data_IF_720216823718
#
_entry.id   IF_720216823718
#
_cell.length_a   1.000
_cell.length_b   1.000
_cell.length_c   1.000
_cell.angle_alpha   90.00
_cell.angle_beta   90.00
_cell.angle_gamma   90.00
#
_symmetry.space_group_name_H-M   'P 1'
#
loop_
_entity.id
_entity.type
_entity.pdbx_description
1 polymer ?
#
# COMPACT_ATOMS: atom_id res chain seq x y z
N UNK A 1 -15.16 24.10 7.19
CA UNK A 1 -14.57 22.98 7.39
C UNK A 1 -15.22 21.49 6.67
N UNK A 2 -14.93 21.23 5.22
CA UNK A 2 -15.55 19.99 4.99
C UNK A 2 -15.54 18.97 5.53
N UNK A 3 -16.38 18.35 6.04
CA UNK A 3 -16.67 17.09 6.18
C UNK A 3 -15.45 16.05 5.22
N UNK A 4 -14.72 15.44 6.55
CA UNK A 4 -14.49 14.67 6.00
C UNK A 4 -14.66 13.60 4.93
N UNK A 5 -14.80 12.30 4.33
CA UNK A 5 -15.10 11.65 3.47
C UNK A 5 -15.36 10.18 4.02
N UNK A 6 -16.17 9.63 4.37
CA UNK A 6 -15.94 8.12 4.94
C UNK A 6 -15.49 7.34 3.78
N UNK A 7 -14.78 6.28 4.34
CA UNK A 7 -14.13 5.37 3.26
C UNK A 7 -15.10 4.54 2.48
N UNK A 8 -14.63 4.54 1.12
CA UNK A 8 -15.13 4.01 0.53
C UNK A 8 -14.48 2.43 -0.09
N UNK A 9 -14.92 1.10 -0.52
CA UNK A 9 -14.40 0.28 -0.95
C UNK A 9 -14.17 0.30 -2.45
N UNK A 10 -13.65 0.16 -2.98
CA UNK A 10 -13.37 -0.38 -4.25
C UNK A 10 -13.71 -1.55 -4.69
N UNK A 11 -14.62 -2.40 -5.65
CA UNK A 11 -14.72 -3.85 -5.84
C UNK A 11 -14.67 -3.23 -7.84
N UNK A 12 -13.80 -5.16 -7.93
CA UNK A 12 -13.74 -5.10 -9.45
C UNK A 12 -14.28 -6.52 -9.14
N UNK A 13 -15.05 -6.96 -10.51
CA UNK A 13 -15.58 -7.59 -10.68
C UNK A 13 -14.93 -8.14 -12.52
N UNK A 14 -14.50 -9.51 -12.80
CA UNK A 14 -14.07 -10.08 -14.03
C UNK A 14 -15.39 -11.02 -13.80
N UNK A 15 -16.20 -10.62 -15.25
CA UNK A 15 -17.53 -12.19 -15.47
C UNK A 15 -17.61 -11.38 -17.15
N UNK A 16 -17.10 -12.72 -18.00
CA UNK A 16 -17.75 -12.57 -19.47
C UNK A 16 -18.77 -12.53 -19.73
N UNK A 17 -19.83 -13.64 -18.94
CA UNK A 17 -20.84 -13.41 -19.40
C UNK A 17 -21.84 -12.57 -19.27
N UNK A 18 -22.99 -12.05 -19.99
CA UNK A 18 -23.37 -10.75 -19.81
C UNK A 18 -25.01 -10.99 -18.94
N UNK A 19 -25.40 -12.22 -19.24
CA UNK A 19 -26.45 -12.52 -18.37
C UNK A 19 -26.04 -12.42 -16.80
N UNK A 20 -24.99 -13.30 -16.48
CA UNK A 20 -24.60 -13.37 -14.54
C UNK A 20 -23.87 -12.01 -14.47
N UNK A 21 -23.37 -11.19 -16.03
CA UNK A 21 -22.69 -9.94 -15.33
C UNK A 21 -24.05 -9.10 -15.26
N UNK A 22 -24.50 -8.73 -16.11
CA UNK A 22 -26.26 -8.26 -15.49
C UNK A 22 -26.71 -8.74 -14.30
N UNK A 23 -27.22 -10.10 -13.90
CA UNK A 23 -27.37 -10.17 -12.16
C UNK A 23 -26.39 -10.28 -11.51
N UNK A 24 -25.42 -9.67 -11.48
CA UNK A 24 -23.98 -9.16 -10.61
C UNK A 24 -24.51 -7.83 -10.38
N UNK A 25 -24.64 -6.83 -11.53
CA UNK A 25 -24.90 -5.36 -11.10
C UNK A 25 -25.98 -5.12 -10.35
N UNK A 26 -27.32 -5.93 -10.81
CA UNK A 26 -28.33 -5.42 -10.08
C UNK A 26 -28.16 -6.36 -8.71
N UNK A 27 -27.67 -6.94 -8.39
CA UNK A 27 -27.64 -8.06 -7.13
C UNK A 27 -26.45 -6.83 -6.05
N UNK A 28 -25.42 -6.96 -6.28
CA UNK A 28 -24.30 -5.80 -5.96
C UNK A 28 -24.92 -4.56 -5.79
N UNK A 29 -26.14 -3.65 -6.49
CA UNK A 29 -26.68 -2.53 -6.32
C UNK A 29 -27.48 -2.84 -5.47
N UNK A 30 -27.98 -3.89 -4.87
CA UNK A 30 -29.12 -4.20 -3.92
C UNK A 30 -28.13 -4.13 -2.79
N UNK A 31 -27.11 -4.61 -2.32
CA UNK A 31 -26.50 -4.74 -1.35
C UNK A 31 -25.34 -3.48 -1.03
N UNK A 32 -25.23 -2.91 -1.95
CA UNK A 32 -23.87 -2.31 -1.29
C UNK A 32 -24.29 -1.12 -2.49
N UNK A 33 -24.57 -0.78 -3.11
CA UNK A 33 -24.34 0.83 -3.66
C UNK A 33 -25.68 1.50 -2.64
N UNK A 34 -26.18 1.31 -1.89
CA UNK A 34 -27.09 2.14 -1.04
C UNK A 34 -26.08 2.12 0.10
N UNK A 35 -24.76 1.68 0.19
CA UNK A 35 -24.17 1.63 1.09
C UNK A 35 -22.74 2.75 1.24
N UNK A 36 -22.61 3.49 2.24
CA UNK A 36 -21.86 4.90 1.92
C UNK A 36 -20.79 4.62 2.22
N UNK A 37 -20.23 3.15 2.60
CA UNK A 37 -18.94 2.58 2.62
C UNK A 37 -18.07 2.05 1.37
N UNK A 38 -19.08 1.93 0.43
CA UNK A 38 -19.01 1.69 -0.54
C UNK A 38 -18.86 2.49 -1.84
N UNK A 39 -18.05 2.10 -2.97
CA UNK A 39 -18.29 2.73 -4.22
C UNK A 39 -18.96 1.99 -5.58
N UNK A 40 -19.53 2.62 -6.15
CA UNK A 40 -20.34 1.70 -7.18
C UNK A 40 -19.17 0.64 -7.68
N UNK A 41 -19.58 -0.54 -7.77
CA UNK A 41 -18.54 -1.89 -8.43
C UNK A 41 -18.32 -1.52 -9.45
N UNK A 42 -17.27 -2.33 -9.97
CA UNK A 42 -16.75 -1.67 -11.56
C UNK A 42 -17.10 -3.46 -12.06
N UNK A 43 -17.21 -3.86 -13.22
CA UNK A 43 -17.82 -4.89 -13.98
C UNK A 43 -17.04 -4.56 -15.64
N UNK A 44 -16.06 -5.60 -15.53
CA UNK A 44 -15.04 -6.17 -16.94
C UNK A 44 -15.24 -7.24 -17.21
N UNK A 45 -15.28 -7.31 -18.52
CA UNK A 45 -15.99 -8.52 -19.53
C UNK A 45 -14.27 -9.21 -19.51
N UNK A 46 -13.48 -8.78 -19.39
CA UNK A 46 -11.77 -9.73 -20.32
C UNK A 46 -10.54 -8.97 -18.72
N UNK A 47 -9.44 -9.99 -19.18
CA UNK A 47 -8.22 -9.57 -18.44
C UNK A 47 -7.61 -8.64 -18.71
N UNK A 48 -7.40 -8.41 -19.59
CA UNK A 48 -6.78 -7.11 -20.48
C UNK A 48 -7.37 -6.21 -19.66
N UNK A 49 -8.75 -5.75 -19.77
CA UNK A 49 -9.98 -3.97 -19.37
C UNK A 49 -9.89 -4.73 -17.65
N UNK A 50 -9.23 -5.70 -17.30
CA UNK A 50 -9.36 -6.14 -15.40
C UNK A 50 -7.62 -5.29 -15.22
N UNK A 51 -6.77 -5.85 -15.82
CA UNK A 51 -5.78 -5.22 -15.76
C UNK A 51 -5.35 -3.59 -15.33
N UNK A 52 -5.96 -3.30 -17.02
CA UNK A 52 -5.96 -1.56 -17.03
C UNK A 52 -6.59 -0.96 -16.17
N UNK A 53 -7.67 -1.03 -15.64
CA UNK A 53 -8.19 -0.69 -14.50
C UNK A 53 -7.64 -0.89 -12.95
N UNK A 54 -6.86 -1.76 -12.85
CA UNK A 54 -6.34 -2.15 -12.14
C UNK A 54 -5.17 -1.25 -11.30
N UNK A 55 -4.20 -1.15 -13.17
CA UNK A 55 -3.34 0.00 -13.08
C UNK A 55 -3.24 1.13 -12.78
N UNK A 56 -4.53 1.59 -13.18
CA UNK A 56 -5.23 3.10 -13.20
C UNK A 56 -6.31 3.35 -11.50
N UNK A 57 -6.68 2.40 -11.06
CA UNK A 57 -7.18 2.54 -10.13
C UNK A 57 -6.85 1.54 -8.18
N UNK A 58 -6.75 1.91 -7.47
CA UNK A 58 -7.06 0.83 -6.63
C UNK A 58 -7.90 -0.06 -5.96
N UNK A 59 -7.82 -1.54 -6.01
CA UNK A 59 -9.17 -2.22 -5.67
C UNK A 59 -9.07 -2.40 -4.36
N UNK A 60 -10.36 -3.07 -3.78
CA UNK A 60 -9.94 -3.82 -2.23
C UNK A 60 -10.01 -5.20 -2.55
N UNK A 61 -11.36 -5.22 -3.23
CA UNK A 61 -11.73 -6.47 -3.58
C UNK A 61 -11.77 -7.05 -5.10
N UNK A 62 -11.25 -8.39 -5.67
CA UNK A 62 -11.63 -8.81 -6.96
C UNK A 62 -12.06 -9.68 -6.86
N UNK A 63 -12.70 -10.23 -7.85
CA UNK A 63 -13.48 -11.55 -8.08
C UNK A 63 -13.01 -11.59 -9.58
N UNK A 64 -12.67 -12.92 -9.90
CA UNK A 64 -12.57 -13.31 -11.16
C UNK A 64 -13.40 -14.48 -11.56
N UNK A 65 -13.76 -14.70 -12.71
CA UNK A 65 -14.56 -15.97 -13.38
C UNK A 65 -13.23 -16.61 -13.65
N UNK A 66 -13.25 -17.95 -13.46
CA UNK A 66 -11.96 -18.89 -14.16
C UNK A 66 -11.68 -18.52 -15.49
N UNK A 67 -13.16 -18.60 -16.22
CA UNK A 67 -13.00 -18.83 -17.76
C UNK A 67 -13.26 -17.78 -18.32
N UNK A 68 -11.94 -16.43 -18.34
CA UNK A 68 -12.56 -15.51 -18.84
C UNK A 68 -11.96 -15.22 -20.23
N UNK A 69 -11.95 -14.52 -21.25
CA UNK A 69 -10.87 -14.06 -22.45
C UNK A 69 -10.26 -12.70 -21.65
N UNK A 70 -8.61 -12.82 -22.82
CA UNK A 70 -7.93 -12.08 -22.24
C UNK A 70 -8.54 -10.62 -22.85
N UNK A 71 -8.42 -10.20 -23.96
CA UNK A 71 -9.22 -9.46 -24.57
C UNK A 71 -10.93 -9.65 -25.24
N UNK A 72 -11.39 -8.39 -25.13
CA UNK A 72 -12.97 -8.71 -25.91
C UNK A 72 -12.94 -9.81 -26.95
N UNK A 73 -13.91 -10.44 -27.38
CA UNK A 73 -14.27 -11.01 -28.31
C UNK A 73 -13.21 -12.45 -28.48
N UNK A 74 -12.24 -12.23 -27.99
CA UNK A 74 -11.40 -13.77 -27.83
C UNK A 74 -11.94 -15.00 -27.18
N UNK A 75 -11.55 -16.22 -27.52
CA UNK A 75 -12.36 -17.59 -26.91
C UNK A 75 -11.82 -17.07 -25.14
N UNK A 76 -12.77 -17.35 -24.41
CA UNK A 76 -12.48 -17.97 -23.03
C UNK A 76 -11.84 -19.27 -22.59
N UNK A 77 -10.49 -18.81 -21.41
CA UNK A 77 -9.94 -19.79 -21.15
C UNK A 77 -9.54 -19.53 -19.86
N UNK A 78 -9.37 -20.96 -19.06
CA UNK A 78 -9.00 -20.67 -17.75
C UNK A 78 -7.78 -20.17 -17.53
N UNK A 79 -6.28 -20.80 -19.02
CA UNK A 79 -5.44 -19.89 -18.71
C UNK A 79 -5.47 -18.51 -18.92
N UNK A 80 -5.99 -17.85 -19.32
CA UNK A 80 -6.34 -16.37 -19.46
C UNK A 80 -6.66 -15.96 -17.48
N UNK A 81 -7.63 -16.34 -17.07
CA UNK A 81 -8.00 -15.78 -15.77
C UNK A 81 -6.86 -16.52 -15.02
N UNK A 82 -5.92 -17.71 -15.30
CA UNK A 82 -5.02 -17.81 -14.06
C UNK A 82 -3.80 -17.00 -14.23
N UNK A 83 -3.91 -16.21 -15.59
CA UNK A 83 -2.84 -15.42 -15.92
C UNK A 83 -2.87 -13.67 -15.53
N UNK A 84 -4.23 -14.02 -15.31
CA UNK A 84 -4.57 -12.34 -14.81
C UNK A 84 -4.34 -12.62 -12.79
N UNK A 85 -4.64 -13.71 -12.66
CA UNK A 85 -4.47 -14.09 -11.56
C UNK A 85 -3.08 -14.01 -10.85
N UNK A 86 -2.31 -14.72 -11.54
CA UNK A 86 -0.93 -14.83 -11.14
C UNK A 86 -0.21 -13.56 -10.71
N UNK A 87 -0.56 -12.90 -12.16
CA UNK A 87 0.06 -10.96 -12.35
C UNK A 87 -0.79 -10.05 -11.08
N UNK A 88 -2.04 -10.57 -10.15
CA UNK A 88 -2.81 -10.05 -9.64
C UNK A 88 -2.06 -10.27 -7.79
N UNK A 89 -1.41 -11.69 -8.13
CA UNK A 89 -0.69 -11.83 -7.09
C UNK A 89 0.55 -11.24 -6.24
N UNK A 90 1.44 -11.05 -7.77
CA UNK A 90 2.55 -10.13 -7.83
C UNK A 90 2.43 -9.12 -7.74
N UNK A 91 1.25 -8.12 -8.08
CA UNK A 91 1.37 -6.87 -7.89
C UNK A 91 0.65 -6.12 -7.13
N UNK A 92 -0.51 -6.74 -6.57
CA UNK A 92 -1.61 -5.82 -6.16
C UNK A 92 -1.86 -6.79 -4.58
N UNK A 93 -1.02 -6.57 -3.78
CA UNK A 93 -0.65 -7.58 -2.73
C UNK A 93 -1.62 -7.53 -1.63
N UNK A 94 -2.57 -6.17 -0.94
CA UNK A 94 -3.27 -5.56 -0.66
C UNK A 94 -5.15 -6.28 -0.83
N UNK A 95 -5.36 -6.58 -2.32
CA UNK A 95 -6.41 -6.63 -2.90
C UNK A 95 -6.39 -8.26 -1.94
N UNK A 96 -7.94 -8.24 -1.85
CA UNK A 96 -8.38 -9.23 -1.12
C UNK A 96 -9.39 -9.73 -2.22
N UNK A 97 -8.49 -11.22 -3.00
CA UNK A 97 -9.37 -11.88 -4.24
C UNK A 97 -10.00 -12.98 -3.77
N UNK A 98 -10.89 -13.48 -5.01
CA UNK A 98 -11.68 -14.94 -5.00
C UNK A 98 -11.75 -15.44 -6.06
N UNK A 99 -12.18 -16.53 -6.71
CA UNK A 99 -12.74 -17.20 -8.12
C UNK A 99 -13.58 -17.39 -7.61
N UNK A 100 -14.94 -16.80 -8.43
CA UNK A 100 -15.96 -17.44 -8.95
C UNK A 100 -16.85 -18.38 -10.06
N UNK A 101 -16.97 -19.24 -10.25
CA UNK A 101 -17.27 -20.02 -11.21
C UNK A 101 -18.02 -21.40 -11.10
N UNK A 102 -18.51 -21.42 -12.63
CA UNK A 102 -19.55 -21.96 -13.03
C UNK A 102 -18.92 -23.87 -12.83
N UNK A 103 -17.71 -23.81 -13.38
CA UNK A 103 -17.48 -25.21 -13.54
C UNK A 103 -16.16 -25.24 -12.89
N UNK A 104 -15.77 -25.89 -11.61
CA UNK A 104 -14.53 -25.73 -10.68
C UNK A 104 -13.73 -26.65 -11.61
N UNK A 105 -12.36 -26.43 -11.83
CA UNK A 105 -11.69 -26.94 -12.00
C UNK A 105 -10.43 -26.99 -11.11
N UNK A 106 -10.50 -29.07 -10.31
CA UNK A 106 -9.61 -29.28 -9.33
C UNK A 106 -8.00 -28.44 -9.49
N UNK A 107 -7.78 -28.58 -11.12
CA UNK A 107 -6.10 -28.25 -11.34
C UNK A 107 -6.19 -26.80 -11.14
N UNK A 108 -6.85 -25.83 -11.47
CA UNK A 108 -7.22 -24.61 -11.36
C UNK A 108 -7.02 -24.29 -9.82
N UNK A 109 -7.78 -24.75 -8.94
CA UNK A 109 -7.82 -24.42 -7.61
C UNK A 109 -6.48 -25.12 -6.92
N UNK A 110 -6.06 -25.95 -7.10
CA UNK A 110 -4.68 -26.14 -6.65
C UNK A 110 -3.69 -25.44 -6.88
N UNK A 111 -3.55 -24.66 -8.16
CA UNK A 111 -2.76 -23.75 -8.72
C UNK A 111 -2.49 -22.61 -8.22
N UNK A 112 -3.89 -21.83 -7.70
CA UNK A 112 -4.52 -20.86 -6.86
C UNK A 112 -4.17 -20.71 -5.68
N UNK A 113 -4.47 -21.83 -5.05
CA UNK A 113 -4.16 -22.45 -3.62
C UNK A 113 -3.01 -21.99 -3.12
N UNK A 114 -1.88 -22.65 -4.23
CA UNK A 114 -0.47 -22.27 -4.42
C UNK A 114 0.02 -20.82 -3.29
N UNK A 115 -0.63 -20.22 -4.32
CA UNK A 115 -0.67 -18.62 -3.65
C UNK A 115 -1.47 -18.30 -2.50
N UNK A 116 -1.55 -18.61 -2.09
CA UNK A 116 -2.07 -18.33 -0.46
C UNK A 116 -3.55 -18.43 0.33
N UNK A 117 -3.86 -19.90 -0.41
CA UNK A 117 -5.57 -19.66 -0.08
C UNK A 117 -6.80 -19.40 -0.66
N UNK A 118 -6.57 -18.75 -1.89
CA UNK A 118 -7.63 -18.07 -2.31
C UNK A 118 -8.84 -18.75 -2.45
N UNK A 119 -10.10 -18.15 -1.55
CA UNK A 119 -11.48 -18.52 -1.35
C UNK A 119 -11.77 -19.23 -3.20
N UNK A 120 -12.66 -19.55 -3.38
CA UNK A 120 -12.71 -20.62 -4.45
C UNK A 120 -14.10 -20.89 -4.59
N UNK A 121 -15.54 -20.23 -5.05
CA UNK A 121 -16.93 -20.20 -4.90
C UNK A 121 -17.30 -20.72 -6.28
N UNK A 122 -18.09 -21.53 -6.32
CA UNK A 122 -19.21 -22.24 -7.49
C UNK A 122 -20.29 -21.20 -7.43
N UNK A 123 -20.36 -20.87 -8.90
CA UNK A 123 -21.88 -20.45 -9.10
C UNK A 123 -22.75 -21.06 -8.85
N UNK A 124 -24.17 -21.10 -8.47
CA UNK A 124 -24.99 -21.43 -8.34
C UNK A 124 -25.75 -21.59 -10.26
N UNK A 125 -25.73 -22.92 -10.96
CA UNK A 125 -26.66 -23.05 -11.90
C UNK A 125 -27.77 -23.95 -11.88
N UNK A 126 -28.99 -23.34 -12.02
CA UNK A 126 -30.04 -24.18 -12.05
C UNK A 126 -30.50 -24.56 -10.90
N UNK A 127 -31.18 -25.93 -10.41
CA UNK A 127 -32.22 -26.12 -9.24
C UNK A 127 -31.09 -26.57 -8.21
N UNK A 128 -30.54 -25.68 -7.31
CA UNK A 128 -29.91 -26.08 -5.48
C UNK A 128 -29.10 -27.21 -5.85
N UNK A 129 -27.88 -26.74 -6.01
CA UNK A 129 -26.33 -27.45 -5.72
C UNK A 129 -26.56 -26.89 -3.98
N UNK A 130 -26.89 -27.64 -3.06
CA UNK A 130 -25.83 -27.31 -1.80
C UNK A 130 -24.40 -26.74 -2.06
N UNK A 131 -23.93 -25.91 -1.59
CA UNK A 131 -23.01 -24.76 -1.05
C UNK A 131 -22.45 -24.15 -2.46
N UNK A 132 -23.57 -24.09 -3.73
CA UNK A 132 -23.44 -23.15 -4.35
C UNK A 132 -23.71 -21.53 -3.96
N UNK A 133 -23.18 -20.27 -4.77
CA UNK A 133 -23.83 -19.17 -4.36
C UNK A 133 -24.37 -18.55 -5.53
N UNK A 134 -25.58 -18.01 -5.41
CA UNK A 134 -26.61 -17.07 -6.00
C UNK A 134 -25.62 -15.88 -6.43
N UNK A 135 -25.69 -14.48 -7.28
CA UNK A 135 -25.18 -13.55 -7.35
C UNK A 135 -25.84 -12.54 -6.15
N UNK A 136 -26.76 -12.69 -5.38
CA UNK A 136 -26.99 -12.23 -4.41
C UNK A 136 -26.31 -12.46 -3.31
N UNK A 137 -25.73 -14.03 -2.87
CA UNK A 137 -25.35 -14.60 -1.72
C UNK A 137 -23.68 -14.05 -1.82
N UNK A 138 -23.54 -14.41 -2.92
CA UNK A 138 -21.68 -13.65 -3.34
C UNK A 138 -21.85 -12.22 -3.22
N UNK A 139 -22.53 -11.53 -3.42
CA UNK A 139 -22.89 -9.90 -2.92
C UNK A 139 -22.35 -10.03 -1.98
N UNK A 140 -23.63 -10.72 -0.99
CA UNK A 140 -23.23 -10.58 0.56
C UNK A 140 -22.00 -11.07 1.19
N UNK A 141 -21.38 -12.35 0.42
CA UNK A 141 -19.96 -12.81 0.83
C UNK A 141 -19.14 -11.62 0.48
N UNK A 142 -19.46 -10.82 -0.42
CA UNK A 142 -18.21 -9.50 -0.72
C UNK A 142 -18.55 -8.92 0.30
N UNK A 143 -19.95 -8.25 0.64
CA UNK A 143 -20.15 -6.71 1.72
C UNK A 143 -19.44 -7.40 2.85
N UNK A 144 -19.65 -9.12 3.80
CA UNK A 144 -19.60 -9.36 5.30
C UNK A 144 -17.86 -9.58 4.66
N UNK A 145 -17.22 -10.02 3.81
CA UNK A 145 -15.67 -10.31 3.69
C UNK A 145 -14.78 -8.96 3.85
N UNK A 146 -14.94 -7.82 2.89
CA UNK A 146 -14.75 -6.46 2.93
C UNK A 146 -14.91 -5.88 4.13
N UNK A 147 -16.30 -5.60 5.13
CA UNK A 147 -16.66 -5.89 6.77
C UNK A 147 -15.98 -5.87 7.50
N UNK A 148 -15.61 -7.30 7.77
CA UNK A 148 -14.90 -7.98 8.77
C UNK A 148 -13.18 -8.43 8.26
N UNK A 149 -13.45 -9.02 7.39
CA UNK A 149 -11.77 -9.90 7.14
C UNK A 149 -11.14 -8.88 6.05
N UNK A 150 -11.23 -8.04 5.77
CA UNK A 150 -10.47 -7.21 5.46
C UNK A 150 -9.15 -6.17 6.17
N UNK A 151 -9.27 -6.23 7.42
CA UNK A 151 -8.48 -5.33 8.26
C UNK A 151 -7.33 -6.33 8.43
N UNK A 152 -7.93 -7.50 9.09
CA UNK A 152 -6.66 -9.13 9.40
C UNK A 152 -6.34 -8.70 7.84
N UNK A 153 -6.79 -9.39 7.01
CA UNK A 153 -6.21 -9.98 5.71
C UNK A 153 -4.81 -9.29 5.72
N UNK A 154 -5.70 -7.51 5.65
CA UNK A 154 -4.04 -6.86 4.77
C UNK A 154 -3.19 -6.49 6.37
N UNK A 155 -3.53 -6.79 7.10
CA UNK A 155 -2.30 -7.07 8.40
C UNK A 155 -1.04 -8.09 8.19
N UNK A 156 -2.09 -8.60 7.34
CA UNK A 156 -1.46 -10.42 7.20
C UNK A 156 -0.41 -10.29 6.06
N UNK A 157 -0.92 -9.62 4.95
CA UNK A 157 -0.11 -9.62 3.97
C UNK A 157 1.22 -7.82 4.01
N UNK A 158 0.58 -7.13 5.11
CA UNK A 158 1.90 -6.14 5.52
C UNK A 158 2.81 -6.94 6.75
N UNK A 159 2.64 -7.91 7.39
CA UNK A 159 3.68 -9.04 8.10
C UNK A 159 4.30 -9.64 7.03
N UNK A 160 3.82 -10.03 5.73
CA UNK A 160 4.73 -10.53 4.72
C UNK A 160 5.79 -9.76 4.37
N UNK A 161 5.14 -8.65 3.58
CA UNK A 161 5.50 -8.05 2.54
C UNK A 161 5.97 -6.59 3.10
N UNK A 162 6.09 -5.86 3.96
CA UNK A 162 6.67 -5.18 4.46
C UNK A 162 7.97 -5.35 5.36
N UNK A 163 8.56 -3.47 5.56
CA UNK A 163 10.12 -4.21 6.02
C UNK A 163 10.10 -4.38 7.54
N UNK A 164 10.52 -5.66 8.11
CA UNK A 164 10.77 -6.12 9.32
C UNK A 164 10.10 -5.69 10.17
N UNK A 165 10.71 -4.31 10.48
CA UNK A 165 10.53 -3.84 11.72
C UNK A 165 8.92 -3.52 11.85
N UNK A 166 8.28 -3.26 10.38
CA UNK A 166 6.79 -3.19 10.40
C UNK A 166 5.75 -3.74 10.02
N UNK A 167 6.77 -5.19 9.57
CA UNK A 167 5.97 -6.70 9.21
C UNK A 167 5.99 -7.01 10.84
N UNK A 168 6.94 -6.29 11.48
CA UNK A 168 6.66 -6.77 13.21
C UNK A 168 5.10 -6.28 13.43
N UNK A 169 5.41 -4.97 13.47
CA UNK A 169 4.46 -4.30 14.17
C UNK A 169 3.25 -4.58 13.54
N UNK A 170 3.01 -5.36 11.92
CA UNK A 170 1.76 -5.53 11.50
C UNK A 170 1.28 -7.14 12.12
N UNK A 171 2.27 -7.89 12.15
CA UNK A 171 2.17 -9.16 13.06
C UNK A 171 1.54 -9.09 14.45
N UNK A 172 2.39 -8.25 14.86
CA UNK A 172 1.76 -8.03 16.26
C UNK A 172 0.46 -7.30 16.22
N UNK A 173 0.16 -6.52 15.25
CA UNK A 173 -1.57 -6.11 15.68
C UNK A 173 -2.29 -7.12 15.14
N UNK A 174 -1.97 -8.15 14.12
CA UNK A 174 -2.78 -8.71 13.47
C UNK A 174 -3.04 -9.68 14.74
N UNK A 175 -2.20 -10.56 15.54
CA UNK A 175 -2.19 -10.89 16.59
C UNK A 175 -2.99 -10.25 18.03
N UNK A 176 -2.60 -9.37 17.92
CA UNK A 176 -3.48 -8.30 19.53
C UNK A 176 -5.19 -8.24 19.41
N UNK A 177 -5.44 -7.99 17.65
CA UNK A 177 -6.65 -8.22 16.87
C UNK A 177 -7.52 -9.26 17.49
N UNK A 178 -6.64 -10.98 16.88
CA UNK A 178 -7.35 -11.86 17.29
C UNK A 178 -7.79 -12.40 19.08
N UNK A 179 -6.62 -12.07 19.29
CA UNK A 179 -6.65 -12.07 20.90
C UNK A 179 -7.85 -10.99 21.97
N UNK A 180 -8.10 -10.54 21.08
CA UNK A 180 -8.94 -9.15 21.30
C UNK A 180 -8.32 -8.23 22.05
N UNK A 181 -7.40 -7.97 21.85
CA UNK A 181 -6.42 -7.37 22.78
C UNK A 181 -6.42 -5.94 21.91
N UNK A 182 -7.24 -4.93 22.41
CA UNK A 182 -7.83 -3.91 21.54
C UNK A 182 -7.02 -2.41 21.68
N UNK A 183 -6.24 -2.36 23.11
CA UNK A 183 -5.50 -1.24 23.30
C UNK A 183 -4.18 -1.70 22.34
N UNK A 184 -3.57 -2.79 22.42
CA UNK A 184 -2.53 -3.28 22.39
C UNK A 184 -2.79 -2.77 20.63
N UNK A 185 -3.61 -3.48 19.99
CA UNK A 185 -3.93 -2.92 18.65
C UNK A 185 -3.84 -1.97 18.36
N UNK A 186 -4.90 -1.04 18.95
CA UNK A 186 -4.92 0.43 18.33
C UNK A 186 -3.25 1.20 18.73
N UNK A 187 -2.46 0.84 19.71
CA UNK A 187 -1.12 0.87 19.74
C UNK A 187 -0.35 0.92 18.56
N UNK A 188 -0.24 -0.42 18.69
CA UNK A 188 0.42 -0.71 16.92
C UNK A 188 -0.40 -0.17 15.84
N UNK A 189 -1.48 0.15 15.45
CA UNK A 189 -1.58 0.75 14.33
C UNK A 189 -1.15 1.98 14.67
N UNK A 190 -1.33 3.40 15.58
CA UNK A 190 -0.90 4.41 15.60
C UNK A 190 0.95 4.14 15.35
N UNK A 191 1.96 3.27 15.88
CA UNK A 191 3.24 2.74 15.60
C UNK A 191 3.51 2.50 14.31
N UNK A 192 2.24 1.86 13.34
CA UNK A 192 2.38 1.45 11.57
C UNK A 192 1.96 3.22 11.10
N UNK A 193 0.89 3.87 11.41
CA UNK A 193 0.35 5.00 10.88
C UNK A 193 2.00 5.92 11.49
N UNK A 194 2.64 6.52 12.81
CA UNK A 194 4.11 7.06 12.34
C UNK A 194 4.89 6.36 11.43
N UNK A 195 5.07 5.57 11.36
CA UNK A 195 5.86 5.01 10.40
C UNK A 195 5.45 4.96 9.42
N UNK A 196 4.37 4.98 8.90
CA UNK A 196 3.99 5.19 7.39
C UNK A 196 3.99 6.77 7.00
N UNK A 197 3.61 7.95 7.87
CA UNK A 197 4.22 9.00 7.58
C UNK A 197 5.75 9.59 7.41
N UNK A 198 6.41 8.69 8.97
CA UNK A 198 7.48 8.99 8.48
C UNK A 198 8.63 8.97 7.51
N UNK A 199 7.97 7.73 6.75
CA UNK A 199 8.22 6.87 5.36
C UNK A 199 7.61 7.94 4.22
N UNK A 200 6.54 8.59 4.21
CA UNK A 200 5.93 9.56 3.08
C UNK A 200 6.47 10.72 3.09
N UNK A 201 7.07 11.00 4.64
CA UNK A 201 7.32 12.55 4.33
C UNK A 201 9.27 12.22 4.09
N UNK A 202 10.19 11.03 4.13
CA UNK A 202 11.52 10.45 3.52
C UNK A 202 11.33 11.19 1.95
N UNK A 203 10.04 10.21 1.25
CA UNK A 203 9.99 9.90 -0.01
C UNK A 203 9.65 11.88 -0.74
N UNK A 204 8.88 12.08 0.50
CA UNK A 204 8.54 13.88 -0.36
C UNK A 204 9.45 14.23 -0.47
N UNK A 205 10.79 14.42 0.71
CA UNK A 205 11.86 15.48 0.60
C UNK A 205 13.00 14.51 -0.29
N UNK A 206 12.79 13.59 -0.96
CA UNK A 206 13.56 13.23 -1.79
C UNK A 206 12.96 13.34 -3.15
N UNK A 207 11.47 13.81 -3.39
CA UNK A 207 10.65 13.96 -4.86
C UNK A 207 11.41 15.49 -4.79
N UNK A 208 10.71 16.33 -3.66
CA UNK A 208 11.10 17.71 -3.97
C UNK A 208 12.43 17.91 -4.35
N UNK A 209 13.75 17.26 -3.95
CA UNK A 209 15.07 17.02 -4.03
C UNK A 209 15.41 17.03 -5.74
N UNK A 210 14.54 16.19 -6.01
CA UNK A 210 14.63 15.85 -7.91
C UNK A 210 14.14 16.49 -8.37
N UNK A 211 12.56 17.59 -7.92
CA UNK A 211 11.92 18.26 -8.36
C UNK A 211 12.68 19.60 -8.60
N UNK A 212 13.58 19.80 -8.02
CA UNK A 212 13.95 21.27 -7.45
C UNK A 212 13.33 21.66 -7.07
N UNK A 213 11.92 21.19 -5.66
CA UNK A 213 11.75 22.22 -4.87
C UNK A 213 11.95 22.46 -3.59
N UNK A 214 12.33 23.60 -3.26
CA UNK A 214 12.39 23.97 -1.61
C UNK A 214 11.44 23.86 -1.06
N UNK A 215 11.58 23.72 0.12
CA UNK A 215 10.53 23.06 1.34
C UNK A 215 10.12 24.43 2.41
N UNK A 216 11.19 25.23 2.33
CA UNK A 216 11.81 26.19 3.26
C UNK A 216 12.48 25.58 4.35
N UNK A 217 12.74 26.18 5.76
CA UNK A 217 13.44 25.90 6.89
C UNK A 217 12.36 24.63 7.73
N UNK A 218 13.30 23.32 8.00
CA UNK A 218 12.76 22.51 8.67
C UNK A 218 12.55 22.60 10.51
N UNK A 219 11.73 22.60 10.64
CA UNK A 219 11.11 22.98 11.85
C UNK A 219 11.72 21.01 12.68
N UNK A 220 11.05 20.98 13.93
CA UNK A 220 12.20 20.29 15.24
C UNK A 220 11.53 18.88 15.00
N UNK A 221 11.33 18.18 13.56
CA UNK A 221 11.39 16.93 13.51
C UNK A 221 10.23 15.52 14.03
N UNK A 222 9.09 17.01 14.54
CA UNK A 222 7.85 16.11 15.44
C UNK A 222 7.28 15.54 13.93
N UNK A 223 6.19 14.42 14.25
CA UNK A 223 4.85 14.51 13.42
C UNK A 223 3.89 15.41 13.03
N UNK A 224 3.99 16.66 13.73
CA UNK A 224 2.91 17.75 13.39
C UNK A 224 3.56 18.47 12.23
N UNK A 225 4.79 18.74 12.70
CA UNK A 225 5.78 19.23 11.37
C UNK A 225 6.13 18.09 9.95
N UNK A 226 6.45 16.78 10.12
CA UNK A 226 6.30 16.02 8.99
C UNK A 226 5.03 16.29 8.09
N UNK A 227 3.77 16.18 9.33
CA UNK A 227 2.17 16.64 8.17
C UNK A 227 2.17 17.41 7.89
N UNK A 228 3.01 18.58 8.47
CA UNK A 228 3.03 20.09 7.63
C UNK A 228 3.44 19.63 6.23
N UNK A 229 4.92 19.25 6.25
CA UNK A 229 5.40 19.22 5.04
C UNK A 229 5.25 18.92 4.09
N UNK A 230 4.26 17.58 3.97
CA UNK A 230 3.40 16.93 3.31
C UNK A 230 2.51 17.99 2.67
N UNK A 231 1.64 18.55 3.56
CA UNK A 231 0.73 19.64 3.08
C UNK A 231 1.13 20.52 2.40
N UNK A 232 2.21 20.74 2.52
CA UNK A 232 3.00 22.22 1.85
C UNK A 232 3.91 21.53 0.51
N UNK A 233 3.98 20.31 0.06
CA UNK A 233 4.95 19.91 -0.04
C UNK A 233 4.11 19.22 -1.88
N UNK A 234 3.37 18.50 -0.91
CA UNK A 234 2.36 17.40 -2.02
C UNK A 234 1.71 18.04 -3.12
N UNK A 235 1.14 19.27 -2.89
CA UNK A 235 0.40 20.10 -4.05
C UNK A 235 1.17 20.71 -5.19
N UNK A 236 2.42 20.92 -4.75
CA UNK A 236 3.42 21.42 -5.68
C UNK A 236 4.15 19.79 -6.20
N UNK A 237 3.89 19.06 -5.76
CA UNK A 237 4.47 18.13 -6.72
C UNK A 237 3.64 17.15 -7.44
N UNK A 238 2.40 17.54 -6.80
CA UNK A 238 1.57 17.08 -7.79
C UNK A 238 1.03 18.24 -9.02
N UNK A 239 1.18 19.26 -9.09
CA UNK A 239 1.22 20.03 -10.08
C UNK A 239 2.18 19.89 -10.92
N UNK A 240 3.45 19.27 -11.07
CA UNK A 240 4.20 18.65 -11.57
C UNK A 240 4.46 17.22 -11.94
N UNK A 241 2.99 16.53 -11.98
CA UNK A 241 2.88 15.16 -11.55
C UNK A 241 3.88 14.17 -11.18
N UNK A 242 4.40 14.48 -10.31
CA UNK A 242 5.41 13.91 -9.66
C UNK A 242 4.62 13.06 -8.53
N UNK A 243 2.89 13.33 -7.86
CA UNK A 243 2.53 12.29 -7.09
C UNK A 243 1.63 11.01 -7.61
N UNK A 244 1.04 11.51 -8.87
CA UNK A 244 0.80 10.47 -10.24
C UNK A 244 0.74 8.73 -9.53
N UNK A 245 1.97 8.41 -8.46
CA UNK A 245 1.94 6.91 -8.00
C UNK A 245 1.04 7.15 -6.59
N UNK A 246 1.11 7.92 -5.83
CA UNK A 246 0.30 7.86 -4.58
C UNK A 246 -1.26 7.79 -5.27
N UNK A 247 -1.59 8.81 -5.95
CA UNK A 247 -3.11 9.09 -6.40
C UNK A 247 -3.92 7.61 -6.91
N UNK A 248 -3.28 7.04 -7.09
CA UNK A 248 -3.98 5.57 -7.53
C UNK A 248 -4.36 5.04 -6.47
N UNK A 249 -3.92 5.35 -4.91
CA UNK A 249 -4.16 4.46 -3.30
C UNK A 249 -4.71 5.71 -2.81
N UNK A 250 -4.85 6.87 -2.76
CA UNK A 250 -5.01 8.05 -1.61
C UNK A 250 -5.90 8.81 -2.50
N UNK A 251 -5.96 8.45 -3.70
CA UNK A 251 -6.73 9.29 -4.56
C UNK A 251 -6.50 10.72 -5.06
N UNK A 252 -6.91 11.22 -6.38
CA UNK A 252 -6.64 12.04 -6.88
C UNK A 252 -6.91 13.40 -6.56
N UNK A 253 -8.63 13.43 -5.69
CA UNK A 253 -8.65 14.52 -5.10
C UNK A 253 -8.29 15.70 -6.04
N UNK A 254 -8.66 17.09 -6.32
CA UNK A 254 -8.39 17.96 -6.76
C UNK A 254 -6.96 18.95 -6.73
N UNK A 255 -6.03 18.28 -7.60
CA UNK A 255 -4.51 18.71 -8.28
C UNK A 255 -4.23 19.80 -7.98
N UNK A 256 -5.22 21.12 -7.30
CA UNK A 256 -4.52 22.16 -7.04
C UNK A 256 -4.72 22.63 -5.77
N UNK A 257 -5.33 21.95 -5.07
CA UNK A 257 -5.79 22.17 -3.54
C UNK A 257 -5.07 20.89 -2.12
N UNK A 258 -4.90 21.82 -1.72
CA UNK A 258 -4.34 21.23 0.32
C UNK A 258 -5.30 20.11 -0.14
N UNK A 259 -6.58 20.42 -0.70
CA UNK A 259 -8.08 19.00 -0.41
C UNK A 259 -7.47 18.13 -1.71
N UNK A 260 -6.62 18.09 -2.35
CA UNK A 260 -6.58 17.52 -3.08
C UNK A 260 -5.39 16.09 -2.84
N UNK A 261 -4.14 16.09 -3.62
CA UNK A 261 -3.06 15.01 -3.51
C UNK A 261 -3.19 14.56 -2.38
N UNK A 262 -3.07 13.65 -1.48
CA UNK A 262 -2.68 13.25 -0.33
C UNK A 262 -3.16 13.68 0.89
N UNK A 263 -3.78 15.25 0.52
CA UNK A 263 -4.69 15.97 1.25
C UNK A 263 -5.66 15.03 1.87
N UNK A 264 -6.23 13.80 1.56
CA UNK A 264 -7.37 12.79 1.78
C UNK A 264 -6.63 11.59 2.79
N UNK A 265 -5.17 11.01 2.20
CA UNK A 265 -4.64 10.52 3.24
C UNK A 265 -4.50 11.54 4.64
N UNK A 266 -4.42 12.51 4.85
CA UNK A 266 -3.89 13.42 5.61
C UNK A 266 -4.78 13.80 6.36
N UNK A 267 -6.15 14.32 6.30
CA UNK A 267 -7.57 14.48 6.49
C UNK A 267 -7.92 12.76 7.43
N UNK A 268 -7.74 11.97 6.29
CA UNK A 268 -8.88 11.04 6.53
C UNK A 268 -8.19 9.77 7.23
N UNK A 269 -6.55 10.05 7.73
CA UNK A 269 -5.86 9.08 8.26
C UNK A 269 -5.12 9.57 9.46
N UNK A 270 -4.59 10.45 8.95
CA UNK A 270 -2.53 10.90 9.89
C UNK A 270 -4.14 12.15 10.76
N UNK A 271 -4.54 13.11 10.44
CA UNK A 271 -5.51 14.28 11.85
C UNK A 271 -5.88 12.84 13.07
N UNK A 272 -6.93 12.25 12.48
CA UNK A 272 -7.56 11.52 13.39
C UNK A 272 -6.58 10.43 14.44
N UNK A 273 -5.85 9.93 13.47
CA UNK A 273 -4.78 9.27 14.55
C UNK A 273 -3.43 9.89 15.00
N UNK A 274 -3.47 11.24 14.83
CA UNK A 274 -2.73 11.75 15.63
C UNK A 274 -3.26 12.33 16.94
N UNK A 275 -4.59 12.85 16.92
CA UNK A 275 -5.42 13.20 18.00
C UNK A 275 -5.58 12.15 18.77
N UNK A 276 -5.86 10.52 18.02
CA UNK A 276 -6.01 9.92 19.10
C UNK A 276 -4.51 9.29 19.98
N UNK A 277 -3.61 9.53 19.01
CA UNK A 277 -2.20 9.23 19.90
C UNK A 277 -2.15 9.81 20.83
N UNK A 278 -2.50 11.55 20.41
CA UNK A 278 -2.48 12.75 22.06
C UNK A 278 -3.43 12.03 22.93
N UNK A 279 -4.61 11.41 22.57
CA UNK A 279 -5.60 11.38 23.81
C UNK A 279 -4.76 10.00 24.95
N UNK A 280 -4.20 9.14 23.82
CA UNK A 280 -3.96 8.29 24.31
C UNK A 280 -2.75 8.04 25.59
N UNK A 281 -1.97 9.30 25.05
CA UNK A 281 -0.98 9.63 26.33
C UNK A 281 -1.73 10.04 27.52
N UNK A 282 -3.14 10.28 28.18
CA UNK A 282 -3.69 10.71 29.00
C UNK A 282 -4.32 9.52 29.44
N UNK A 283 -4.70 7.90 29.27
CA UNK A 283 -5.13 7.27 29.94
C UNK A 283 -6.61 6.69 29.19
N UNK A 284 -6.78 5.46 29.00
CA UNK A 284 -8.71 5.39 28.40
C UNK A 284 -8.83 4.43 29.69
N UNK A 285 -10.12 4.11 29.62
CA UNK A 285 -11.27 3.11 30.28
C UNK A 285 -10.87 1.69 29.73
N UNK A 286 -10.63 0.81 30.58
CA UNK A 286 -10.29 -0.31 29.43
C UNK A 286 -11.77 -0.78 28.87
N UNK A 287 -13.15 -0.61 28.94
CA UNK A 287 -14.32 -0.59 28.09
C UNK A 287 -14.10 0.28 26.91
N UNK A 288 -13.21 1.34 27.08
CA UNK A 288 -13.18 2.42 25.58
C UNK A 288 -12.65 1.80 24.70
N UNK A 289 -12.01 0.51 24.35
CA UNK A 289 -10.73 0.16 23.77
C UNK A 289 -11.91 -0.68 21.92
N UNK A 290 -12.93 -1.05 22.66
CA UNK A 290 -14.01 -1.83 21.76
C UNK A 290 -14.41 -0.51 21.07
N UNK A 291 -14.98 0.12 21.14
CA UNK A 291 -15.82 1.93 21.11
C UNK A 291 -14.47 2.52 19.69
N UNK A 292 -13.44 2.57 20.73
CA UNK A 292 -12.54 3.58 19.66
C UNK A 292 -12.08 2.13 18.53
N UNK A 293 -11.96 1.32 18.84
CA UNK A 293 -11.79 0.05 17.10
C UNK A 293 -12.51 0.31 16.36
N UNK A 294 -14.00 0.47 16.80
CA UNK A 294 -15.07 0.55 15.99
C UNK A 294 -14.94 2.15 15.04
N UNK A 295 -14.97 2.99 15.95
CA UNK A 295 -14.70 4.71 15.88
C UNK A 295 -13.79 5.11 15.12
N UNK A 296 -12.44 4.00 14.77
CA UNK A 296 -11.41 4.66 13.85
C UNK A 296 -11.11 3.47 13.32
N UNK A 297 -12.37 2.51 12.55
CA UNK A 297 -12.30 1.64 11.40
C UNK A 297 -11.37 2.72 10.04
N UNK A 298 -12.60 3.73 10.14
CA UNK A 298 -12.53 4.31 8.43
C UNK A 298 -10.52 5.03 8.37
N UNK A 299 -10.02 5.83 9.35
CA UNK A 299 -9.06 6.39 9.56
C UNK A 299 -7.79 4.89 9.25
N UNK A 300 -7.57 3.69 9.95
CA UNK A 300 -7.57 2.30 9.80
C UNK A 300 -7.27 2.22 8.59
N UNK A 301 -8.89 2.24 7.43
CA UNK A 301 -8.75 1.65 6.38
C UNK A 301 -8.04 2.59 5.52
N UNK A 302 -7.95 3.65 5.29
CA UNK A 302 -7.54 4.87 4.76
C UNK A 302 -5.94 4.88 4.74
N UNK A 303 -5.27 4.35 6.36
CA UNK A 303 -3.57 3.88 6.20
C UNK A 303 -3.54 3.22 5.71
N UNK A 304 -4.30 1.74 5.52
CA UNK A 304 -4.15 0.64 4.57
C UNK A 304 -4.02 1.13 3.21
N UNK A 305 -4.93 1.70 2.39
CA UNK A 305 -4.40 2.33 1.46
C UNK A 305 -2.99 2.85 1.08
N UNK A 306 -2.40 3.79 2.19
CA UNK A 306 -1.04 4.27 2.08
C UNK A 306 0.12 3.39 2.12
N UNK A 307 -0.32 1.98 3.21
CA UNK A 307 0.43 0.76 2.94
C UNK A 307 0.31 0.30 1.93
N UNK A 308 -0.48 0.10 1.41
CA UNK A 308 -0.39 -0.99 -0.11
C UNK A 308 0.35 -0.04 -1.22
N UNK A 309 0.66 1.22 -1.08
CA UNK A 309 1.27 2.27 -1.77
C UNK A 309 3.03 1.56 -1.58
N UNK A 310 3.34 1.09 0.01
CA UNK A 310 4.60 0.87 0.27
C UNK A 310 5.08 -0.97 -0.02
N UNK A 311 3.85 -1.20 0.26
CA UNK A 311 4.07 -3.05 -0.38
C UNK A 311 3.98 -2.71 -1.85
N UNK A 312 3.24 -2.62 -2.29
CA UNK A 312 2.94 -2.61 -3.93
C UNK A 312 4.14 -1.87 -4.71
N UNK A 313 4.67 -1.55 -4.37
CA UNK A 313 5.64 -0.46 -4.67
C UNK A 313 7.34 -1.45 -4.82
N UNK A 314 7.57 -2.10 -5.62
CA UNK A 314 8.04 -3.75 -5.57
C UNK A 314 9.64 -2.73 -5.15
N UNK A 315 9.94 -1.87 -4.50
CA UNK A 315 11.30 -1.63 -4.73
C UNK A 315 11.69 -0.70 -3.36
N UNK A 316 10.87 -0.87 -1.84
CA UNK A 316 11.79 -1.38 -0.55
C UNK A 316 12.79 -2.26 -0.69
N UNK A 317 13.82 -2.13 -1.19
CA UNK A 317 15.06 -3.05 -1.68
C UNK A 317 16.17 -2.33 -2.12
N UNK A 318 17.70 -2.52 -1.30
CA UNK A 318 18.71 -2.25 -0.92
C UNK A 318 19.04 -2.39 -2.79
N UNK A 319 19.22 -1.60 -3.81
CA UNK A 319 19.42 -1.75 -5.60
C UNK A 319 20.98 -2.10 -5.94
N UNK A 320 21.09 -3.27 -6.18
CA UNK A 320 22.47 -3.39 -6.90
C UNK A 320 22.58 -3.40 -8.55
N UNK A 321 23.61 -3.33 -8.91
CA UNK A 321 23.05 -3.71 -10.41
C UNK A 321 23.97 -5.15 -10.49
N UNK A 322 22.70 -5.88 -11.51
CA UNK A 322 22.69 -7.32 -11.70
C UNK A 322 24.59 -7.59 -11.87
N UNK A 323 25.27 -8.63 -11.45
CA UNK A 323 26.57 -9.14 -11.21
C UNK A 323 27.16 -9.13 -12.69
N UNK A 324 26.63 -9.80 -13.63
CA UNK A 324 26.38 -9.63 -14.95
C UNK A 324 25.82 -9.23 -15.78
N UNK A 325 24.99 -8.54 -15.72
CA UNK A 325 24.05 -7.76 -16.71
C UNK A 325 23.71 -6.37 -16.19
N UNK A 326 25.00 -5.43 -16.42
CA UNK A 326 24.75 -4.08 -16.19
C UNK A 326 23.61 -3.25 -16.62
N UNK A 327 22.80 -3.97 -17.19
CA UNK A 327 21.54 -3.60 -17.45
C UNK A 327 20.21 -4.05 -17.10
N UNK A 328 20.69 -4.70 -15.57
CA UNK A 328 19.74 -5.35 -14.76
C UNK A 328 19.87 -4.67 -13.04
N UNK A 329 18.84 -4.30 -12.98
CA UNK A 329 19.02 -3.76 -11.47
C UNK A 329 18.38 -5.13 -11.14
N UNK A 330 19.13 -5.60 -9.99
CA UNK A 330 18.91 -6.70 -8.68
C UNK A 330 18.33 -5.96 -7.59
N UNK A 331 17.10 -5.93 -7.15
CA UNK A 331 16.65 -5.22 -5.63
C UNK A 331 17.02 -6.53 -4.66
N UNK A 332 17.38 -6.25 -3.38
CA UNK A 332 17.48 -7.49 -2.42
C UNK A 332 16.44 -6.50 -1.05
N UNK A 333 15.14 -7.51 -1.51
CA UNK A 333 13.91 -7.17 -0.31
C UNK A 333 14.35 -6.89 1.26
N UNK A 334 14.46 -6.12 1.49
CA UNK A 334 14.73 -5.41 3.29
C UNK A 334 13.77 -6.25 4.00
N UNK A 335 13.29 -7.76 3.82
CA UNK A 335 12.34 -8.41 4.62
C UNK A 335 13.17 -9.52 5.54
N UNK A 336 13.04 -9.05 7.05
CA UNK A 336 13.65 -9.46 7.92
C UNK A 336 13.56 -10.63 7.82
N UNK A 337 14.90 -11.33 8.63
CA UNK A 337 14.99 -12.92 9.01
C UNK A 337 14.30 -13.83 8.30
N UNK A 338 13.29 -13.41 6.99
CA UNK A 338 13.26 -14.75 6.38
C UNK A 338 13.93 -14.72 4.96
N UNK A 339 13.97 -15.66 4.54
CA UNK A 339 14.96 -16.04 3.57
C UNK A 339 14.45 -15.07 2.64
N UNK A 340 15.06 -14.35 1.63
CA UNK A 340 15.52 -13.50 0.99
C UNK A 340 14.39 -13.75 -0.43
N UNK A 341 13.10 -12.55 -0.51
CA UNK A 341 12.49 -13.08 -1.55
C UNK A 341 12.91 -13.06 -3.00
N UNK A 342 12.39 -13.98 -4.00
CA UNK A 342 12.96 -13.70 -4.86
C UNK A 342 13.61 -12.99 -5.80
N UNK A 343 14.68 -12.81 -5.91
CA UNK A 343 15.61 -11.59 -6.64
C UNK A 343 14.30 -10.73 -7.69
N UNK A 344 14.09 -9.59 -7.51
CA UNK A 344 13.17 -8.84 -8.69
C UNK A 344 14.98 -8.07 -9.33
N UNK A 345 14.67 -9.03 -10.65
CA UNK A 345 15.47 -8.38 -11.82
C UNK A 345 14.32 -7.56 -12.48
N UNK A 346 15.13 -6.38 -12.69
CA UNK A 346 14.23 -5.15 -13.27
C UNK A 346 15.33 -4.66 -14.32
N UNK A 347 14.73 -4.39 -15.73
CA UNK A 347 15.05 -4.30 -17.15
C UNK A 347 15.59 -2.89 -16.64
N UNK A 348 16.61 -2.25 -17.02
CA UNK A 348 17.23 -0.14 -16.78
C UNK A 348 16.65 0.25 -18.15
N UNK A 349 16.06 -0.79 -19.14
CA UNK A 349 15.64 0.58 -20.34
C UNK A 349 14.75 1.45 -20.00
N UNK A 350 13.48 1.32 -18.89
CA UNK A 350 12.77 1.91 -18.26
C UNK A 350 13.09 3.17 -17.45
N UNK A 351 14.32 3.14 -16.84
CA UNK A 351 15.41 3.70 -15.82
C UNK A 351 15.91 5.10 -15.99
N UNK A 352 15.40 6.01 -15.77
CA UNK A 352 16.81 6.98 -16.05
C UNK A 352 18.26 6.86 -15.53
N UNK A 353 19.25 7.16 -15.70
CA UNK A 353 20.34 7.18 -14.68
C UNK A 353 20.33 7.13 -13.32
N UNK A 354 20.16 5.23 -13.40
CA UNK A 354 20.73 4.83 -11.85
C UNK A 354 21.97 5.39 -11.11
N UNK A 355 21.94 6.03 -10.20
CA UNK A 355 22.71 6.15 -8.86
C UNK A 355 23.75 4.52 -8.84
N UNK A 356 24.99 5.46 -8.25
CA UNK A 356 25.94 4.21 -8.02
C UNK A 356 25.58 3.36 -6.66
N UNK A 357 24.59 2.79 -6.19
CA UNK A 357 24.36 2.22 -5.45
C UNK A 357 25.67 1.68 -4.79
N UNK A 358 25.30 1.80 -3.15
CA UNK A 358 26.09 1.58 -1.83
C UNK A 358 25.25 0.64 -1.30
N UNK A 359 25.46 -0.12 -0.14
CA UNK A 359 24.22 -1.23 0.70
C UNK A 359 23.88 -0.79 1.56
N UNK A 360 23.99 1.10 2.07
CA UNK A 360 23.02 1.85 2.26
C UNK A 360 21.91 2.72 1.66
N UNK A 361 22.07 2.38 0.69
CA UNK A 361 21.08 2.93 0.06
C UNK A 361 19.55 2.52 -0.10
N UNK A 362 17.87 3.19 0.13
CA UNK A 362 16.98 2.45 -0.09
C UNK A 362 16.45 3.66 -1.65
N UNK A 363 15.82 2.91 -2.38
CA UNK A 363 15.46 3.35 -3.92
C UNK A 363 14.38 3.02 -4.05
N UNK A 364 13.20 3.35 -4.45
CA UNK A 364 11.54 3.23 -4.74
C UNK A 364 11.94 3.30 -6.75
N UNK A 365 10.95 2.18 -7.19
CA UNK A 365 10.26 2.66 -8.14
C UNK A 365 9.10 3.55 -8.07
N UNK A 366 9.37 4.74 -9.32
CA UNK A 366 9.17 5.54 -9.34
C UNK A 366 8.61 6.41 -10.71
N UNK A 367 7.02 6.20 -11.01
CA UNK A 367 6.26 6.48 -12.02
C UNK A 367 5.55 7.81 -12.29
N UNK A 368 6.79 8.71 -12.99
CA UNK A 368 6.53 10.14 -13.55
C UNK A 368 5.46 10.26 -14.51
N UNK A 369 5.19 9.20 -15.71
CA UNK A 369 4.65 9.80 -16.66
C UNK A 369 3.77 8.12 -16.83
N UNK A 370 2.82 7.69 -17.77
CA UNK A 370 2.30 6.71 -18.24
C UNK A 370 3.41 5.11 -18.34
N UNK A 371 4.60 6.16 -18.86
CA UNK A 371 5.38 4.67 -19.17
C UNK A 371 6.75 5.37 -19.26
N UNK A 372 7.22 6.12 -17.68
CA UNK A 372 8.96 6.38 -17.89
C UNK A 372 8.66 6.03 -16.07
N UNK A 373 9.29 4.56 -16.01
CA UNK A 373 9.92 4.58 -14.65
C UNK A 373 11.19 5.02 -14.00
N UNK A 374 11.59 5.44 -13.10
CA UNK A 374 12.86 5.82 -12.54
C UNK A 374 13.18 5.47 -11.15
N UNK A 375 14.10 5.24 -10.96
CA UNK A 375 14.82 5.08 -9.37
C UNK A 375 14.81 6.23 -8.52
N UNK A 376 13.93 6.52 -7.59
CA UNK A 376 13.94 7.00 -6.92
C UNK A 376 14.55 6.84 -5.58
N UNK A 377 15.85 7.35 -5.47
CA UNK A 377 16.85 7.37 -4.54
C UNK A 377 16.32 8.05 -3.12
N UNK A 378 16.26 7.11 -1.97
CA UNK A 378 15.40 8.21 -0.51
C UNK A 378 16.92 8.68 -0.33
N UNK A 379 17.82 7.69 -0.49
CA UNK A 379 18.89 8.73 0.50
C UNK A 379 19.34 10.31 -0.01
N UNK A 380 20.12 10.95 1.05
CA UNK A 380 19.65 10.97 2.79
C UNK A 380 18.94 10.72 3.70
N UNK A 381 17.90 10.78 3.25
CA UNK A 381 16.75 11.06 3.87
C UNK A 381 16.14 9.44 4.84
N UNK A 382 16.20 8.20 3.88
CA UNK A 382 16.09 6.92 4.97
C UNK A 382 17.63 6.22 4.45
N UNK A 383 17.86 5.72 4.77
CA UNK A 383 19.37 4.77 4.90
C UNK A 383 18.83 2.97 5.76
N UNK A 384 19.36 2.38 4.67
CA UNK A 384 20.02 1.13 5.62
C UNK A 384 20.62 1.20 7.05
N UNK A 385 20.85 0.54 8.08
CA UNK A 385 21.49 0.15 9.02
C UNK A 385 21.34 -1.00 9.61
N UNK A 386 22.16 -1.23 10.63
CA UNK A 386 22.65 -2.74 11.31
C UNK A 386 22.70 -2.39 13.06
N UNK A 387 21.73 -2.97 13.84
CA UNK A 387 21.98 -3.09 14.91
C UNK A 387 23.36 -3.37 15.59
N UNK A 388 23.95 -3.23 17.16
CA UNK A 388 24.95 -4.13 17.16
C UNK A 388 24.50 -5.72 17.35
N UNK A 389 23.42 -6.23 17.08
CA UNK A 389 23.00 -7.61 16.58
C UNK A 389 22.96 -8.07 14.90
N UNK A 390 23.49 -7.08 14.70
CA UNK A 390 23.84 -7.15 13.16
C UNK A 390 22.30 -7.27 12.13
N UNK A 391 21.19 -7.07 13.21
CA UNK A 391 19.57 -6.64 12.37
C UNK A 391 19.56 -5.78 11.86
N UNK A 392 19.07 -5.65 10.41
CA UNK A 392 18.60 -5.17 9.85
C UNK A 392 17.77 -4.20 10.33
N UNK A 393 17.62 -2.36 10.36
CA UNK A 393 16.87 -1.43 10.30
C UNK A 393 17.20 -0.21 9.46
N UNK A 394 15.03 0.12 9.33
CA UNK A 394 15.69 1.36 8.70
C UNK A 394 15.60 2.65 9.45
N UNK A 395 16.40 3.56 8.96
CA UNK A 395 17.19 4.78 9.77
C UNK A 395 16.38 5.84 8.87
N UNK A 396 15.96 6.87 9.27
CA UNK A 396 14.99 7.66 8.51
C UNK A 396 15.80 9.15 9.58
N UNK A 397 15.95 11.01 8.72
CA UNK A 397 16.50 11.69 9.15
C UNK A 397 15.45 12.47 9.83
N UNK A 398 15.66 12.52 10.92
CA UNK A 398 14.52 13.24 12.38
C UNK A 398 15.55 14.15 13.13
N UNK A 399 16.23 15.65 12.10
CA UNK A 399 16.63 16.70 12.45
C UNK A 399 16.37 17.34 13.58
N UNK A 400 17.60 18.00 14.38
CA UNK A 400 17.65 19.28 14.45
C UNK A 400 19.12 19.57 14.34
N UNK A 401 19.79 20.50 14.37
CA UNK A 401 20.87 20.83 13.74
C UNK A 401 22.41 19.93 14.04
N UNK A 402 23.19 19.60 13.17
CA UNK A 402 24.66 18.82 13.70
C UNK A 402 24.60 18.70 15.35
N UNK A 403 24.35 17.88 15.78
CA UNK A 403 25.34 17.80 16.99
C UNK A 403 26.41 17.00 16.44
N UNK A 404 27.64 18.01 16.65
CA UNK A 404 29.10 18.05 16.50
C UNK A 404 29.32 17.36 14.57
N UNK A 405 28.82 18.30 13.88
CA UNK A 405 28.77 17.87 12.54
C UNK A 405 28.28 16.40 12.21
N UNK A 406 27.18 16.11 13.08
CA UNK A 406 26.54 14.47 12.98
C UNK A 406 25.14 14.91 12.58
N UNK A 407 24.77 14.24 11.73
CA UNK A 407 22.91 13.86 11.85
C UNK A 407 22.22 12.97 12.35
N UNK A 408 21.26 13.43 12.79
CA UNK A 408 20.44 12.46 13.79
C UNK A 408 19.22 11.89 12.67
N UNK A 409 19.25 10.66 13.07
CA UNK A 409 18.19 9.64 12.32
C UNK A 409 17.72 8.66 13.41
N UNK A 410 16.22 8.71 12.97
CA UNK A 410 15.58 7.60 13.64
C UNK A 410 15.13 6.52 13.62
N UNK A 411 15.72 5.72 14.25
CA UNK A 411 15.56 3.70 13.84
C UNK A 411 13.96 3.96 13.55
N UNK A 412 13.07 3.24 12.69
CA UNK A 412 11.78 3.19 12.82
C UNK A 412 11.72 1.29 13.35
N UNK A 413 12.76 1.02 13.70
CA UNK A 413 12.50 -0.58 14.73
C UNK A 413 12.29 -0.56 16.35
N UNK A 414 12.98 1.03 16.76
CA UNK A 414 12.97 1.48 18.62
C UNK A 414 12.58 2.39 18.60
N UNK A 415 12.34 3.12 17.34
CA UNK A 415 12.02 4.45 18.09
C UNK A 415 13.28 5.63 17.91
N UNK A 416 14.76 4.92 18.48
CA UNK A 416 15.95 5.84 19.07
C UNK A 416 16.23 6.51 17.88
N UNK A 417 16.95 7.57 18.68
CA UNK A 417 18.11 8.80 17.94
C UNK A 417 19.53 7.81 17.42
N UNK A 418 19.69 7.87 16.19
CA UNK A 418 21.56 7.38 16.04
C UNK A 418 21.65 8.84 14.92
N UNK A 419 23.32 9.03 15.58
CA UNK A 419 24.75 9.93 15.33
C UNK A 419 24.98 9.05 13.59
N UNK A 420 24.97 10.24 12.93
CA UNK A 420 25.66 9.75 11.51
C UNK A 420 26.74 10.75 10.65
N UNK A 421 27.36 10.36 10.28
CA UNK A 421 28.28 11.36 9.94
C UNK A 421 27.63 10.96 8.21
N UNK A 422 27.73 12.59 7.23
CA UNK A 422 27.01 11.91 6.11
C UNK A 422 27.97 12.87 5.35
N UNK A 423 28.47 11.99 3.69
CA UNK A 423 29.25 12.75 3.04
C UNK A 423 28.90 14.20 2.33
N UNK A 424 29.69 14.66 2.06
CA UNK A 424 29.52 16.21 0.88
C UNK A 424 28.09 16.13 0.41
N UNK A 425 28.09 15.28 -0.30
CA UNK A 425 27.23 15.09 -1.34
C UNK A 425 25.36 14.64 -0.44
N UNK A 426 25.44 14.40 0.52
CA UNK A 426 24.17 14.18 1.46
C UNK A 426 24.10 15.25 1.62
N UNK A 427 25.36 16.02 2.63
CA UNK A 427 24.89 17.15 2.70
C UNK A 427 24.01 17.93 2.13
N UNK A 428 24.94 18.19 0.81
CA UNK A 428 24.45 18.90 0.01
C UNK A 428 22.74 18.99 -0.24
N UNK A 429 22.87 17.81 -0.45
CA UNK A 429 21.33 17.35 -0.92
C UNK A 429 20.12 17.88 0.13
N UNK A 430 20.24 17.54 1.20
CA UNK A 430 19.70 17.87 2.90
C UNK A 430 19.74 19.38 2.52
N UNK A 431 20.83 20.15 1.96
CA UNK A 431 20.85 21.60 2.36
C UNK A 431 19.68 22.46 0.97
N UNK A 432 19.56 21.48 -0.57
CA UNK A 432 18.96 22.34 -1.53
C UNK A 432 17.21 21.96 -1.03
N UNK A 433 17.32 20.51 -0.69
CA UNK A 433 15.47 20.66 -0.02
C UNK A 433 15.16 21.41 1.06
N UNK A 434 16.17 21.95 1.79
CA UNK A 434 15.40 23.18 3.19
C UNK A 434 16.35 24.26 3.33
N UNK A 435 16.51 24.68 2.10
CA UNK A 435 17.12 26.27 1.53
C UNK A 435 15.50 26.98 1.29
#
# INVERSE_FOLDING_TARGET
MGEGRAFAFNILVVEDEPNMRGDLERDLKEVIDNDKNFNTPRLVSSGHMAWDDLFRKRYHFISIDQNIPDNEGEPISADHGLSLWERIVEKNLLIYRIIYTAFGDTSYSNRTGRFGGTPYLEKKIGREKAGAYSSYEWAEYIKSTLEHDYIPFALEQAGRHLPLSLAERARRALAAYHDKNFESYIRLWIEIWESILHLAFAQTLALCHQAGISLGRIPGGTLAEQEQILRDAWPKLAQQNWMQPWLRYIGVGNRESSAGAGGLFLRSASDPLRQLRNELAHSFPADAWDQLTAEYKDPLLFLIDALAFWIENPLLLGARYHPTQRRRVVGTAIMGDQVPFPLREIDIHDLAEIPKNTDEHICLIWHHEENQSMILDLYPFVMFDRDPQGRPHLMLLARSTKQSDRWMYRSLSDGRLHSRFLPPAARQTIQTVFR
#
